data_IF_058228984035
#
_entry.id   IF_058228984035
#
_cell.length_a   1.000
_cell.length_b   1.000
_cell.length_c   1.000
_cell.angle_alpha   90.00
_cell.angle_beta   90.00
_cell.angle_gamma   90.00
#
_symmetry.space_group_name_H-M   'P 1'
#
loop_
_entity.id
_entity.type
_entity.pdbx_description
1 polymer ?
#
# COMPACT_ATOMS: atom_id res chain seq x y z
N UNK A 1 43.42 -20.45 33.85
CA UNK A 1 43.04 -19.28 32.29
C UNK A 1 42.00 -19.05 32.62
N UNK A 2 41.75 -18.18 32.81
CA UNK A 2 40.32 -17.02 33.23
C UNK A 2 40.52 -16.27 31.92
N UNK A 3 39.57 -16.99 30.74
CA UNK A 3 38.93 -16.13 29.55
C UNK A 3 37.85 -15.09 30.21
N UNK A 4 38.37 -14.28 30.15
CA UNK A 4 37.70 -12.97 30.65
C UNK A 4 36.92 -12.46 29.10
N UNK A 5 35.81 -12.59 29.03
CA UNK A 5 35.30 -11.92 27.50
C UNK A 5 35.21 -10.22 27.63
N UNK A 6 36.21 -9.92 26.73
CA UNK A 6 36.59 -7.88 26.44
C UNK A 6 35.15 -7.58 26.65
N UNK A 7 34.41 -6.80 27.35
CA UNK A 7 33.11 -6.24 28.14
C UNK A 7 33.06 -4.95 26.97
N UNK A 8 33.91 -4.46 25.74
CA UNK A 8 33.57 -4.03 24.76
C UNK A 8 32.93 -4.56 23.67
N UNK A 9 33.30 -6.36 23.49
CA UNK A 9 32.33 -6.57 22.47
C UNK A 9 30.72 -7.19 22.66
N UNK A 10 30.50 -6.91 24.25
CA UNK A 10 28.99 -6.53 24.19
C UNK A 10 28.27 -5.65 24.45
N UNK A 11 29.17 -4.73 24.39
CA UNK A 11 28.47 -3.03 24.16
C UNK A 11 28.93 -2.74 22.77
N UNK A 12 29.51 -3.60 22.00
CA UNK A 12 29.63 -3.50 20.01
C UNK A 12 27.39 -4.42 19.95
N UNK A 13 27.59 -5.70 20.10
CA UNK A 13 26.27 -6.32 20.24
C UNK A 13 25.00 -5.40 20.35
N UNK A 14 25.18 -4.62 21.80
CA UNK A 14 23.99 -3.88 22.23
C UNK A 14 23.56 -2.56 21.28
N UNK A 15 24.83 -1.91 20.75
CA UNK A 15 24.48 -1.09 19.71
C UNK A 15 24.08 -1.59 18.03
N UNK A 16 24.61 -2.76 17.66
CA UNK A 16 23.98 -3.47 16.88
C UNK A 16 22.63 -3.25 16.63
N UNK A 17 21.67 -3.77 18.17
CA UNK A 17 20.53 -4.54 18.25
C UNK A 17 19.26 -3.45 18.09
N UNK A 18 20.00 -1.70 18.29
CA UNK A 18 19.35 -0.18 17.92
C UNK A 18 18.88 -0.22 16.64
N UNK A 19 20.13 -0.36 15.68
CA UNK A 19 20.52 0.14 14.55
C UNK A 19 19.26 -0.71 13.22
N UNK A 20 18.45 -1.76 14.04
CA UNK A 20 17.38 -2.49 13.00
C UNK A 20 16.28 -2.14 13.23
N UNK A 21 15.66 -1.29 14.01
CA UNK A 21 14.15 -0.26 14.10
C UNK A 21 14.07 0.53 12.71
N UNK A 22 13.43 0.05 11.64
CA UNK A 22 13.18 0.40 10.43
C UNK A 22 11.81 0.86 10.83
N UNK A 23 12.23 2.22 10.75
CA UNK A 23 11.36 3.72 10.53
C UNK A 23 10.26 3.62 9.79
N UNK A 24 8.93 3.04 10.30
CA UNK A 24 8.32 2.92 9.16
C UNK A 24 7.53 4.07 8.45
N UNK A 25 7.96 5.01 7.56
CA UNK A 25 7.92 5.85 7.69
C UNK A 25 6.35 6.30 8.06
N UNK A 26 6.35 7.09 8.39
CA UNK A 26 4.40 7.93 9.00
C UNK A 26 4.03 8.81 7.76
N UNK A 27 2.90 8.31 7.73
CA UNK A 27 2.10 9.54 6.70
C UNK A 27 1.89 11.26 7.02
N UNK A 28 2.76 11.40 8.69
CA UNK A 28 3.05 12.83 8.75
C UNK A 28 4.42 13.14 8.32
N UNK A 29 5.65 12.36 7.78
CA UNK A 29 6.67 12.31 7.77
C UNK A 29 7.00 12.80 6.16
N UNK A 30 5.89 12.40 5.33
CA UNK A 30 5.38 12.89 3.76
C UNK A 30 5.79 13.98 4.11
N UNK A 31 6.65 14.65 2.76
CA UNK A 31 6.38 16.28 2.08
C UNK A 31 4.87 16.39 2.11
N UNK A 32 4.73 17.57 2.17
CA UNK A 32 3.47 18.34 1.75
C UNK A 32 2.50 17.78 -0.11
N UNK A 33 4.21 18.13 -0.67
CA UNK A 33 3.89 17.66 -2.16
C UNK A 33 3.21 15.74 -2.15
N UNK A 34 4.18 15.24 -1.69
CA UNK A 34 3.66 13.29 -1.85
C UNK A 34 2.58 13.46 -1.31
N UNK A 35 2.35 14.03 0.03
CA UNK A 35 0.87 14.07 0.35
C UNK A 35 0.00 14.31 -0.68
N UNK A 36 -0.33 15.39 -0.72
CA UNK A 36 -0.95 16.01 -2.17
C UNK A 36 -1.07 15.12 -3.34
N UNK A 37 -0.27 14.59 -3.78
CA UNK A 37 0.17 13.43 -4.86
C UNK A 37 -1.14 12.33 -4.41
N UNK A 38 -0.64 11.88 -3.65
CA UNK A 38 -1.90 10.75 -2.90
C UNK A 38 -3.18 10.79 -2.82
N UNK A 39 -3.35 11.71 -2.67
CA UNK A 39 -4.71 12.17 -2.26
C UNK A 39 -5.47 12.40 -3.51
N UNK A 40 -4.53 13.46 -4.46
CA UNK A 40 -5.48 13.59 -5.90
C UNK A 40 -5.48 12.32 -6.26
N UNK A 41 -4.83 11.42 -6.72
CA UNK A 41 -4.21 9.90 -7.64
C UNK A 41 -5.66 9.41 -6.85
N UNK A 42 -5.58 9.31 -5.38
CA UNK A 42 -6.85 8.28 -4.99
C UNK A 42 -7.97 8.55 -5.41
N UNK A 43 -7.78 10.43 -5.44
CA UNK A 43 -10.14 11.05 -5.41
C UNK A 43 -10.01 10.51 -7.20
N UNK A 44 -8.87 10.75 -8.24
CA UNK A 44 -9.05 10.43 -9.33
C UNK A 44 -9.59 9.20 -10.35
N UNK A 45 -9.38 8.30 -9.20
CA UNK A 45 -9.61 6.74 -9.41
C UNK A 45 -10.61 6.44 -8.55
N UNK A 46 -11.18 6.61 -7.97
CA UNK A 46 -11.74 6.73 -6.77
C UNK A 46 -13.41 7.33 -7.58
N UNK A 47 -13.36 8.60 -8.29
CA UNK A 47 -14.40 9.07 -9.04
C UNK A 47 -14.85 8.22 -10.50
N UNK A 48 -13.32 7.58 -11.12
CA UNK A 48 -13.34 6.68 -12.22
C UNK A 48 -14.11 6.18 -12.18
N UNK A 49 -13.53 5.13 -10.95
CA UNK A 49 -14.61 3.61 -10.58
C UNK A 49 -16.17 3.77 -10.40
N UNK A 50 -16.33 5.07 -9.68
CA UNK A 50 -17.66 5.12 -9.25
C UNK A 50 -18.53 5.53 -10.43
N UNK A 51 -17.63 6.22 -11.47
CA UNK A 51 -17.98 6.48 -12.91
C UNK A 51 -18.62 5.63 -13.60
N UNK A 52 -17.83 4.58 -13.65
CA UNK A 52 -17.45 3.32 -14.80
C UNK A 52 -18.62 2.75 -14.09
N UNK A 53 -18.65 2.36 -12.65
CA UNK A 53 -19.83 1.63 -12.54
C UNK A 53 -21.50 1.93 -12.54
N UNK A 54 -21.73 3.57 -12.16
CA UNK A 54 -22.57 4.17 -12.84
C UNK A 54 -22.74 4.24 -13.94
N UNK A 55 -21.93 4.29 -15.24
CA UNK A 55 -21.99 4.14 -16.72
C UNK A 55 -22.79 2.33 -16.94
N UNK A 56 -22.10 1.62 -16.33
CA UNK A 56 -22.08 0.30 -16.59
C UNK A 56 -23.63 -0.47 -16.01
N UNK A 57 -24.32 0.45 -14.93
CA UNK A 57 -25.70 -0.01 -14.29
C UNK A 57 -26.41 1.01 -15.33
N UNK A 58 -26.14 1.75 -15.93
CA UNK A 58 -27.01 2.57 -16.67
C UNK A 58 -27.41 2.15 -17.82
N UNK A 59 -25.89 1.77 -18.79
CA UNK A 59 -26.32 1.00 -19.89
C UNK A 59 -27.15 -0.27 -20.17
N UNK A 60 -27.81 -0.65 -21.37
CA UNK A 60 -28.38 -1.92 -21.78
C UNK A 60 -27.75 -2.77 -21.76
N UNK A 61 -28.03 -4.17 -22.06
CA UNK A 61 -26.88 -5.18 -21.52
C UNK A 61 -26.94 -5.27 -22.86
N UNK A 62 -27.31 -5.51 -24.10
CA UNK A 62 -26.96 -5.28 -25.33
C UNK A 62 -25.60 -4.18 -25.85
N UNK A 63 -25.35 -3.28 -25.35
CA UNK A 63 -24.89 -2.04 -25.27
C UNK A 63 -23.16 -2.15 -24.74
N UNK A 64 -22.93 -3.44 -23.74
CA UNK A 64 -22.06 -3.85 -23.01
C UNK A 64 -21.48 -5.14 -23.56
N UNK A 65 -20.16 -5.04 -24.05
CA UNK A 65 -19.38 -5.95 -24.63
C UNK A 65 -19.25 -7.08 -23.42
N UNK A 66 -20.13 -8.43 -23.57
CA UNK A 66 -19.74 -8.91 -22.22
C UNK A 66 -21.15 -8.73 -21.08
N UNK A 67 -21.00 -9.46 -19.89
CA UNK A 67 -21.73 -9.47 -19.00
C UNK A 67 -21.26 -8.03 -18.46
N UNK A 68 -21.70 -7.88 -17.58
CA UNK A 68 -22.36 -6.51 -16.89
C UNK A 68 -21.18 -6.98 -15.66
N UNK A 69 -21.21 -8.22 -15.23
CA UNK A 69 -21.46 -8.71 -13.57
C UNK A 69 -19.49 -9.08 -14.08
N UNK A 70 -18.92 -9.21 -15.23
CA UNK A 70 -17.60 -9.04 -15.70
C UNK A 70 -16.76 -8.29 -15.28
N UNK A 71 -17.40 -7.21 -16.00
CA UNK A 71 -16.73 -5.72 -16.17
C UNK A 71 -16.84 -4.83 -14.74
N UNK A 72 -18.13 -5.26 -13.54
CA UNK A 72 -17.88 -5.01 -12.43
C UNK A 72 -16.81 -5.49 -11.67
N UNK A 73 -16.78 -6.78 -11.87
CA UNK A 73 -15.13 -7.20 -11.06
C UNK A 73 -13.92 -7.06 -11.49
N UNK A 74 -14.02 -6.96 -13.12
CA UNK A 74 -12.77 -5.93 -13.20
C UNK A 74 -12.32 -4.59 -12.67
N UNK A 75 -13.14 -4.02 -12.87
CA UNK A 75 -13.22 -2.59 -12.05
C UNK A 75 -12.70 -2.91 -10.64
N UNK A 76 -13.67 -3.80 -10.00
CA UNK A 76 -13.48 -4.01 -8.41
C UNK A 76 -12.19 -4.44 -8.52
N UNK A 77 -11.33 -5.30 -9.42
CA UNK A 77 -9.90 -6.06 -8.96
C UNK A 77 -8.99 -4.73 -9.38
N UNK A 78 -9.46 -4.17 -10.01
CA UNK A 78 -8.27 -2.61 -10.11
C UNK A 78 -8.17 -2.11 -9.09
N UNK A 79 -9.25 -1.77 -8.43
CA UNK A 79 -9.20 -0.98 -7.21
C UNK A 79 -8.76 -2.04 -6.01
N UNK A 80 -9.58 -3.20 -5.27
CA UNK A 80 -9.21 -3.30 -4.26
C UNK A 80 -7.84 -4.25 -4.18
N UNK A 81 -7.47 -4.76 -5.87
CA UNK A 81 -5.86 -5.31 -5.36
C UNK A 81 -4.68 -4.51 -5.15
N UNK A 82 -4.61 -3.36 -5.81
CA UNK A 82 -3.64 -2.72 -4.64
C UNK A 82 -4.10 -1.78 -3.43
N UNK A 83 -5.31 -1.87 -2.76
CA UNK A 83 -5.18 -1.62 -1.43
C UNK A 83 -5.40 -3.27 -0.78
N UNK A 84 -5.97 -3.75 -1.29
CA UNK A 84 -5.45 -5.21 -0.51
C UNK A 84 -3.84 -5.71 -0.54
N UNK A 85 -3.23 -5.37 -1.67
CA UNK A 85 -1.50 -5.68 -1.59
C UNK A 85 -1.04 -4.63 -0.26
N UNK A 86 -1.18 -2.96 -0.60
CA UNK A 86 -0.93 -2.46 0.04
C UNK A 86 -1.06 -2.58 1.86
N UNK A 87 -2.35 -3.76 2.15
CA UNK A 87 -2.54 -3.82 3.31
C UNK A 87 -2.21 -4.94 4.29
N UNK A 88 -2.30 -5.61 3.37
CA UNK A 88 -1.52 -7.41 3.42
C UNK A 88 -0.44 -7.82 3.16
N UNK A 89 -0.16 -7.76 1.83
CA UNK A 89 1.08 -7.98 0.75
C UNK A 89 2.53 -7.44 1.40
N UNK A 90 2.14 -5.86 1.50
CA UNK A 90 3.62 -5.08 1.67
C UNK A 90 4.20 -5.70 3.42
N UNK A 91 5.23 -6.19 2.68
CA UNK A 91 6.66 -6.64 3.86
C UNK A 91 6.70 -4.99 4.47
N UNK A 92 6.76 -4.31 5.33
CA UNK A 92 7.33 -3.52 5.96
C UNK A 92 8.37 -3.74 6.16
N UNK A 93 9.85 -3.50 5.07
CA UNK A 93 10.83 -4.09 5.15
C UNK A 93 11.38 -4.98 6.61
N UNK A 94 11.15 -3.89 7.35
CA UNK A 94 10.95 -4.32 8.98
C UNK A 94 12.74 -3.87 9.78
#
# INVERSE_FOLDING_TARGET
>A
MLFTPNVRAVADASGTVDVMSRNKKSWSELSPRQRRIVIVMGSIQSILAIAAWADLAKRDRAAVNGSKAKWAAIIAINFFGPITYFRRGRIQSK
#
